data_IF_567158747545
#
_entry.id   IF_567158747545
#
_cell.length_a   1.000
_cell.length_b   1.000
_cell.length_c   1.000
_cell.angle_alpha   90.00
_cell.angle_beta   90.00
_cell.angle_gamma   90.00
#
_symmetry.space_group_name_H-M   'P 1'
#
loop_
_entity.id
_entity.type
_entity.pdbx_description
1 polymer ?
#
# COMPACT_ATOMS: atom_id res chain seq x y z
N UNK A 1 35.63 -33.66 -4.98
CA UNK A 1 34.81 -34.10 -6.29
C UNK A 1 33.39 -33.10 -6.45
N UNK A 2 33.98 -32.05 -6.88
CA UNK A 2 32.65 -30.98 -7.13
C UNK A 2 31.67 -31.92 -8.01
N UNK A 3 30.71 -32.23 -7.42
CA UNK A 3 29.48 -32.84 -8.16
C UNK A 3 28.82 -31.97 -9.09
N UNK A 4 28.67 -32.38 -10.67
CA UNK A 4 27.99 -31.34 -11.09
C UNK A 4 26.63 -30.94 -11.22
N UNK A 5 26.38 -29.71 -10.68
CA UNK A 5 25.12 -29.21 -10.77
C UNK A 5 24.43 -28.46 -12.26
N UNK A 6 24.15 -29.64 -12.35
CA UNK A 6 23.37 -29.23 -13.77
C UNK A 6 22.67 -27.96 -13.66
N UNK A 7 22.72 -27.52 -14.98
CA UNK A 7 22.09 -25.64 -15.44
C UNK A 7 20.84 -26.01 -14.54
N UNK A 8 20.18 -24.90 -14.22
CA UNK A 8 18.80 -24.60 -13.48
C UNK A 8 18.22 -24.53 -14.77
N UNK A 9 17.10 -24.45 -15.32
CA UNK A 9 16.14 -24.07 -16.45
C UNK A 9 15.36 -23.13 -16.32
N UNK A 10 14.31 -23.53 -15.57
CA UNK A 10 13.59 -23.01 -14.84
C UNK A 10 13.52 -23.69 -13.34
N UNK A 11 12.38 -22.50 -12.24
CA UNK A 11 11.99 -22.64 -10.76
C UNK A 11 10.26 -22.72 -11.14
N UNK A 12 9.33 -23.33 -10.24
CA UNK A 12 8.14 -23.29 -9.75
C UNK A 12 8.12 -22.95 -8.80
N UNK A 13 7.27 -22.27 -8.26
CA UNK A 13 6.94 -21.60 -6.64
C UNK A 13 4.94 -21.65 -6.62
N UNK A 14 5.01 -22.54 -5.90
CA UNK A 14 4.21 -22.69 -5.23
C UNK A 14 3.27 -21.89 -4.07
N UNK A 15 2.33 -21.13 -3.84
CA UNK A 15 1.66 -20.56 -2.57
C UNK A 15 2.26 -21.54 -0.80
N UNK A 16 2.14 -22.44 -1.04
CA UNK A 16 2.46 -23.00 -0.12
C UNK A 16 3.73 -23.19 0.34
N UNK A 17 4.59 -22.28 -0.09
CA UNK A 17 6.06 -22.41 -0.30
C UNK A 17 6.98 -23.59 -0.90
N UNK A 18 6.27 -24.34 -1.70
CA UNK A 18 6.95 -25.21 -2.45
C UNK A 18 7.52 -24.91 -3.60
N UNK A 19 9.04 -24.91 -3.42
CA UNK A 19 10.16 -24.52 -4.49
C UNK A 19 10.51 -26.01 -5.10
N UNK A 20 10.04 -25.36 -6.65
CA UNK A 20 10.81 -26.97 -7.81
C UNK A 20 11.62 -26.20 -8.70
N UNK A 21 12.78 -26.99 -8.35
CA UNK A 21 14.07 -26.36 -9.53
C UNK A 21 13.80 -27.41 -10.68
N UNK A 22 13.82 -27.06 -12.19
CA UNK A 22 13.30 -27.44 -13.42
C UNK A 22 15.42 -27.59 -13.58
N UNK A 23 16.45 -29.05 -13.93
CA UNK A 23 17.44 -29.20 -14.88
C UNK A 23 17.60 -29.65 -15.67
N UNK A 24 18.08 -29.35 -16.54
CA UNK A 24 18.68 -29.89 -17.79
C UNK A 24 20.16 -31.15 -16.95
N UNK A 25 19.63 -32.15 -17.50
CA UNK A 25 21.01 -33.28 -16.83
C UNK A 25 20.64 -34.31 -18.65
N UNK A 26 21.85 -34.61 -19.55
CA UNK A 26 21.75 -35.56 -20.65
C UNK A 26 20.74 -35.41 -21.26
N UNK A 27 19.96 -34.11 -21.32
CA UNK A 27 19.06 -33.82 -22.58
C UNK A 27 17.45 -34.15 -22.27
N UNK A 28 17.13 -34.57 -20.69
CA UNK A 28 15.85 -34.69 -19.90
C UNK A 28 16.25 -33.49 -19.19
N UNK A 29 14.96 -33.19 -18.99
CA UNK A 29 14.25 -32.36 -17.96
C UNK A 29 13.98 -32.97 -16.45
N UNK A 30 14.78 -32.83 -15.62
CA UNK A 30 14.61 -33.63 -14.19
C UNK A 30 13.78 -32.41 -12.88
N UNK A 31 12.71 -32.70 -12.82
CA UNK A 31 12.39 -31.77 -11.53
C UNK A 31 12.51 -32.19 -9.99
N UNK A 32 12.83 -31.26 -9.20
CA UNK A 32 13.29 -31.51 -8.00
C UNK A 32 12.78 -30.59 -6.75
N UNK A 33 12.68 -31.12 -5.93
CA UNK A 33 11.69 -29.88 -4.47
C UNK A 33 13.01 -29.14 -4.13
N UNK A 34 12.94 -27.90 -3.89
CA UNK A 34 13.91 -27.37 -3.19
C UNK A 34 13.99 -27.60 -1.77
N UNK A 35 15.00 -28.43 -0.98
CA UNK A 35 14.93 -28.27 0.59
C UNK A 35 14.63 -29.33 1.19
N UNK A 36 14.81 -30.80 1.03
CA UNK A 36 14.91 -31.87 1.67
C UNK A 36 16.19 -32.71 1.43
N UNK A 37 17.28 -32.42 1.62
CA UNK A 37 18.40 -33.16 2.16
C UNK A 37 18.35 -33.78 3.26
N UNK A 38 17.60 -35.22 2.99
CA UNK A 38 18.21 -36.11 3.85
C UNK A 38 16.27 -37.16 4.11
N UNK A 39 16.09 -38.16 3.22
CA UNK A 39 15.49 -39.20 3.75
C UNK A 39 15.05 -40.28 2.49
N UNK A 40 16.42 -40.62 1.53
CA UNK A 40 16.16 -41.67 0.63
C UNK A 40 15.16 -42.81 1.54
N UNK A 41 13.69 -43.00 1.57
CA UNK A 41 13.54 -44.29 1.56
C UNK A 41 11.74 -43.99 2.19
N UNK A 42 11.14 -44.78 0.97
CA UNK A 42 9.89 -45.85 0.70
C UNK A 42 8.48 -45.08 0.97
N UNK A 43 7.71 -45.38 -0.17
CA UNK A 43 6.41 -45.08 0.36
C UNK A 43 5.05 -44.12 -0.31
N UNK A 44 4.86 -43.79 -1.49
CA UNK A 44 3.68 -43.09 -1.59
C UNK A 44 2.56 -43.27 -0.21
N UNK A 45 2.42 -42.16 0.41
CA UNK A 45 0.82 -42.29 1.40
C UNK A 45 0.00 -41.58 0.32
N UNK A 46 -0.80 -42.34 -0.26
CA UNK A 46 -2.26 -43.04 -0.40
C UNK A 46 -2.63 -43.25 1.12
N UNK A 47 -3.17 -42.30 2.07
CA UNK A 47 -3.66 -42.35 2.94
C UNK A 47 -5.17 -42.43 2.52
N UNK A 48 -5.68 -43.49 1.89
CA UNK A 48 -6.88 -44.01 1.69
C UNK A 48 -7.46 -44.65 2.85
N UNK A 49 -8.88 -43.57 3.56
CA UNK A 49 -9.02 -43.81 5.26
C UNK A 49 -9.60 -45.23 4.91
N UNK A 50 -8.92 -46.18 6.20
CA UNK A 50 -9.68 -46.90 5.95
C UNK A 50 -9.83 -47.41 7.61
N UNK A 51 -11.14 -47.00 7.99
CA UNK A 51 -11.62 -46.99 9.19
C UNK A 51 -12.10 -48.22 9.66
N UNK A 52 -11.56 -49.21 10.44
CA UNK A 52 -11.54 -50.35 11.02
C UNK A 52 -12.42 -49.92 12.12
N UNK A 53 -13.40 -50.96 12.14
CA UNK A 53 -14.75 -50.75 12.92
C UNK A 53 -14.58 -50.90 14.62
N UNK A 54 -13.49 -51.31 15.29
CA UNK A 54 -13.04 -52.23 16.02
C UNK A 54 -12.78 -51.04 17.23
N UNK A 55 -12.63 -49.54 17.16
CA UNK A 55 -12.44 -48.51 18.73
C UNK A 55 -13.36 -47.79 18.53
N UNK A 56 -14.61 -47.93 18.99
CA UNK A 56 -15.71 -46.87 18.95
C UNK A 56 -16.14 -46.63 20.56
N UNK A 57 -14.43 -47.07 21.60
CA UNK A 57 -14.96 -46.70 22.78
C UNK A 57 -14.12 -45.07 23.16
N UNK A 58 -14.74 -44.15 22.69
CA UNK A 58 -14.07 -43.10 23.42
C UNK A 58 -14.66 -41.75 22.46
N UNK A 59 -15.77 -41.41 21.71
CA UNK A 59 -15.75 -40.32 21.81
C UNK A 59 -17.36 -39.56 21.52
N UNK A 60 -17.67 -39.21 22.95
CA UNK A 60 -18.81 -38.67 23.14
C UNK A 60 -18.23 -37.11 22.83
N UNK A 61 -17.60 -36.76 21.47
CA UNK A 61 -17.45 -35.28 21.71
C UNK A 61 -19.25 -35.06 20.67
N UNK A 62 -19.75 -33.89 21.06
CA UNK A 62 -20.73 -33.69 21.08
C UNK A 62 -20.84 -33.29 19.19
N UNK A 63 -21.82 -34.14 18.65
CA UNK A 63 -21.93 -33.43 16.88
C UNK A 63 -21.89 -31.93 16.83
N UNK A 64 -22.06 -30.85 17.90
CA UNK A 64 -22.40 -29.76 17.42
C UNK A 64 -20.63 -29.54 17.96
N UNK A 65 -19.25 -30.18 18.82
CA UNK A 65 -18.33 -29.99 18.40
C UNK A 65 -17.69 -30.28 17.42
N UNK A 66 -18.01 -31.21 16.90
CA UNK A 66 -17.84 -31.58 15.35
C UNK A 66 -17.92 -30.72 14.53
N UNK A 67 -19.31 -30.13 14.41
CA UNK A 67 -20.09 -29.05 13.24
C UNK A 67 -19.27 -27.86 13.64
N UNK A 68 -19.28 -27.21 14.90
CA UNK A 68 -18.20 -26.17 15.14
C UNK A 68 -17.15 -26.48 14.88
N UNK A 69 -16.09 -27.16 15.33
CA UNK A 69 -14.83 -27.31 14.58
C UNK A 69 -14.69 -27.76 13.22
N UNK A 70 -15.57 -28.67 12.59
CA UNK A 70 -15.77 -28.70 10.88
C UNK A 70 -16.06 -27.00 10.17
N UNK A 71 -16.87 -26.69 10.89
CA UNK A 71 -17.68 -25.17 10.15
C UNK A 71 -16.21 -24.10 10.68
N UNK A 72 -15.44 -24.27 11.56
CA UNK A 72 -14.47 -23.16 12.21
C UNK A 72 -13.56 -23.89 10.97
N UNK A 73 -12.95 -24.75 10.63
CA UNK A 73 -12.03 -25.63 9.46
C UNK A 73 -12.55 -24.96 8.51
N UNK A 74 -13.49 -24.75 7.56
CA UNK A 74 -13.90 -24.49 6.29
C UNK A 74 -14.37 -23.19 6.35
N UNK A 75 -14.46 -22.13 7.37
CA UNK A 75 -14.43 -21.25 7.41
C UNK A 75 -12.91 -20.47 7.21
N UNK A 76 -11.74 -20.91 8.12
CA UNK A 76 -10.60 -20.81 8.00
C UNK A 76 -9.74 -20.78 6.74
N UNK A 77 -10.35 -22.17 6.11
CA UNK A 77 -10.08 -22.12 4.68
C UNK A 77 -10.19 -21.68 3.66
N UNK A 78 -11.56 -21.53 3.84
CA UNK A 78 -11.87 -20.29 2.80
C UNK A 78 -11.86 -18.70 3.00
N UNK A 79 -11.79 -18.10 4.05
CA UNK A 79 -11.62 -16.85 4.46
C UNK A 79 -10.25 -16.36 4.78
N UNK A 80 -9.01 -17.25 5.58
CA UNK A 80 -7.73 -17.49 5.67
C UNK A 80 -6.80 -17.53 5.01
N UNK A 81 -5.62 -17.30 4.78
CA UNK A 81 -4.83 -17.99 4.10
C UNK A 81 -4.17 -19.23 4.86
N UNK A 82 -3.62 -19.96 3.75
CA UNK A 82 -3.12 -21.53 4.26
C UNK A 82 -2.14 -21.00 5.03
N UNK A 83 -1.81 -21.86 6.12
CA UNK A 83 -1.06 -21.87 7.47
C UNK A 83 -1.26 -20.33 8.64
N UNK A 84 -2.16 -19.95 8.26
CA UNK A 84 -2.73 -18.94 9.38
C UNK A 84 -2.77 -19.78 10.70
N UNK A 85 -2.17 -18.83 11.40
CA UNK A 85 -1.56 -17.22 11.90
C UNK A 85 -0.52 -17.28 11.25
N UNK A 86 0.36 -18.09 10.87
CA UNK A 86 2.23 -17.88 11.27
C UNK A 86 2.17 -17.49 9.57
N UNK A 87 1.39 -17.59 8.52
CA UNK A 87 1.64 -17.32 7.65
C UNK A 87 1.12 -15.71 6.89
N UNK A 88 0.92 -14.73 7.77
CA UNK A 88 0.39 -13.47 7.53
C UNK A 88 1.28 -12.33 8.61
N UNK A 89 0.97 -11.12 8.38
CA UNK A 89 1.24 -10.43 9.33
C UNK A 89 0.83 -10.42 10.36
N UNK A 90 1.29 -9.80 11.82
CA UNK A 90 0.55 -9.83 12.98
C UNK A 90 -0.60 -9.27 13.13
N UNK A 91 -0.67 -7.88 12.29
CA UNK A 91 -1.85 -7.22 11.95
C UNK A 91 -2.90 -7.45 11.04
N UNK A 92 -2.81 -8.42 10.41
CA UNK A 92 -3.66 -9.06 9.60
C UNK A 92 -5.13 -9.31 10.04
N UNK A 93 -5.40 -9.53 10.58
CA UNK A 93 -6.80 -10.03 11.21
C UNK A 93 -7.35 -8.53 11.65
N UNK A 94 -6.56 -7.68 12.74
CA UNK A 94 -6.80 -6.61 12.95
C UNK A 94 -7.58 -5.31 12.14
N UNK A 95 -6.26 -5.31 10.61
CA UNK A 95 -6.58 -4.77 9.70
C UNK A 95 -8.03 -5.52 8.79
N UNK A 96 -8.06 -6.43 8.64
CA UNK A 96 -9.40 -7.52 7.92
C UNK A 96 -10.96 -7.46 8.46
N UNK A 97 -10.81 -7.03 10.13
CA UNK A 97 -11.92 -6.59 10.70
C UNK A 97 -12.25 -5.35 10.36
N UNK A 98 -11.41 -4.34 10.49
CA UNK A 98 -11.64 -3.13 10.40
C UNK A 98 -12.18 -2.17 8.79
N UNK A 99 -11.52 -3.18 7.90
CA UNK A 99 -11.28 -3.42 6.01
C UNK A 99 -12.91 -3.71 5.95
N UNK A 100 -13.19 -5.03 6.59
CA UNK A 100 -14.86 -5.22 6.05
C UNK A 100 -15.83 -4.66 6.80
N UNK A 101 -15.76 -3.83 8.10
CA UNK A 101 -16.52 -2.51 7.97
C UNK A 101 -16.56 -1.43 7.53
N UNK A 102 -15.24 -1.35 6.55
CA UNK A 102 -15.44 -0.22 5.39
C UNK A 102 -15.78 -0.55 4.78
N UNK A 103 -16.09 -1.67 3.78
CA UNK A 103 -16.10 -2.13 2.72
C UNK A 103 -17.86 -2.24 2.91
N UNK A 104 -18.10 -2.76 3.93
CA UNK A 104 -19.88 -3.07 4.08
C UNK A 104 -20.46 -1.61 4.00
N UNK A 105 -19.87 -0.82 4.67
CA UNK A 105 -20.76 0.48 5.09
C UNK A 105 -20.20 1.48 3.39
N UNK A 106 -19.29 1.33 2.51
CA UNK A 106 -18.99 1.75 1.59
C UNK A 106 -20.36 1.17 0.54
N UNK A 107 -20.92 0.17 0.71
CA UNK A 107 -21.33 -0.68 -0.35
C UNK A 107 -22.45 0.00 0.09
N UNK A 108 -23.32 -0.20 1.07
CA UNK A 108 -24.57 0.92 1.51
C UNK A 108 -24.79 2.30 1.03
N UNK A 109 -23.75 3.08 1.56
CA UNK A 109 -23.50 4.65 0.59
C UNK A 109 -23.32 4.40 -0.70
N UNK A 110 -22.94 3.16 -1.57
CA UNK A 110 -22.87 2.92 -3.15
C UNK A 110 -24.18 2.73 -3.38
N UNK A 111 -24.99 2.23 -2.92
CA UNK A 111 -26.32 2.11 -2.96
C UNK A 111 -27.13 3.18 -2.84
N UNK A 112 -27.22 4.39 -2.17
CA UNK A 112 -27.84 5.85 -2.33
C UNK A 112 -27.50 6.61 -3.33
N UNK A 113 -26.06 6.47 -3.39
CA UNK A 113 -25.28 7.15 -4.36
C UNK A 113 -25.77 6.43 -5.81
N UNK A 114 -25.94 5.45 -6.46
CA UNK A 114 -26.48 4.81 -7.51
C UNK A 114 -28.38 5.06 -7.52
N UNK A 115 -28.51 4.63 -6.87
CA UNK A 115 -30.13 5.19 -6.57
C UNK A 115 -30.58 6.65 -6.74
N UNK A 116 -29.75 7.43 -6.14
CA UNK A 116 -29.81 9.20 -7.03
C UNK A 116 -29.67 9.29 -8.22
N UNK A 117 -28.28 9.03 -8.59
CA UNK A 117 -27.95 9.31 -10.00
C UNK A 117 -28.36 8.30 -10.99
N UNK A 118 -29.64 7.47 -10.96
CA UNK A 118 -30.59 6.42 -11.41
C UNK A 118 -31.29 7.72 -12.29
N UNK A 119 -32.04 8.34 -10.63
CA UNK A 119 -33.45 9.48 -10.58
C UNK A 119 -32.74 10.34 -11.51
N UNK A 120 -31.41 10.54 -11.27
CA UNK A 120 -31.09 12.26 -12.30
C UNK A 120 -30.53 12.09 -13.59
N UNK A 121 -30.32 10.38 -14.04
CA UNK A 121 -30.54 10.13 -15.55
C UNK A 121 -31.81 10.15 -15.90
N UNK A 122 -32.65 10.39 -15.17
CA UNK A 122 -34.40 10.30 -15.43
C UNK A 122 -34.60 8.67 -15.51
N UNK A 123 -34.18 7.69 -14.91
CA UNK A 123 -35.04 6.68 -14.72
C UNK A 123 -36.58 6.88 -13.77
N UNK A 124 -37.20 6.67 -14.67
CA UNK A 124 -38.97 6.98 -13.89
C UNK A 124 -39.33 7.91 -14.59
N UNK A 125 -38.90 8.53 -15.64
CA UNK A 125 -39.63 9.64 -15.99
C UNK A 125 -39.74 9.22 -17.60
N UNK A 126 -41.11 9.67 -17.84
CA UNK A 126 -41.35 9.33 -18.92
C UNK A 126 -40.98 10.38 -20.50
N UNK A 127 -40.68 11.48 -19.94
CA UNK A 127 -39.88 12.68 -20.76
C UNK A 127 -38.40 12.42 -21.16
N UNK A 128 -37.40 11.54 -20.32
CA UNK A 128 -36.00 11.64 -20.20
C UNK A 128 -35.77 10.38 -21.39
N UNK A 129 -34.72 10.43 -22.14
CA UNK A 129 -34.45 9.86 -23.13
C UNK A 129 -33.28 8.96 -22.80
N UNK A 130 -33.04 8.01 -23.38
CA UNK A 130 -32.15 6.88 -23.34
C UNK A 130 -30.69 7.21 -24.24
N UNK A 131 -31.26 8.17 -24.75
CA UNK A 131 -30.04 8.62 -25.62
C UNK A 131 -28.92 9.86 -24.74
N UNK A 132 -29.98 10.88 -23.92
CA UNK A 132 -29.43 11.98 -23.34
C UNK A 132 -28.59 11.08 -21.78
N UNK A 133 -29.48 9.84 -21.23
CA UNK A 133 -28.82 8.87 -20.35
C UNK A 133 -27.36 8.33 -20.83
N UNK A 134 -26.84 7.69 -22.38
CA UNK A 134 -26.26 7.36 -22.51
C UNK A 134 -25.09 8.23 -23.02
N UNK A 135 -25.31 9.31 -22.93
CA UNK A 135 -24.58 10.65 -23.13
C UNK A 135 -23.68 10.95 -22.05
N UNK A 136 -24.75 10.98 -21.20
CA UNK A 136 -24.09 10.94 -19.53
C UNK A 136 -23.40 9.90 -19.17
N UNK A 137 -23.37 8.52 -19.56
CA UNK A 137 -22.67 7.28 -19.19
C UNK A 137 -21.06 7.33 -19.41
N UNK A 138 -21.11 7.84 -21.34
CA UNK A 138 -20.01 7.79 -21.92
C UNK A 138 -18.84 8.91 -21.77
N UNK A 139 -19.76 10.06 -21.30
CA UNK A 139 -18.92 11.57 -20.71
C UNK A 139 -18.16 11.30 -19.64
N UNK A 140 -19.26 10.43 -18.55
CA UNK A 140 -18.69 10.33 -17.10
C UNK A 140 -17.55 9.14 -17.23
N UNK A 141 -17.40 8.31 -18.19
CA UNK A 141 -16.56 7.24 -17.92
C UNK A 141 -15.40 7.54 -18.71
N UNK A 142 -15.43 8.06 -19.86
CA UNK A 142 -14.66 8.78 -20.53
C UNK A 142 -13.62 9.94 -19.88
N UNK A 143 -14.03 11.05 -19.16
CA UNK A 143 -13.28 11.58 -18.18
C UNK A 143 -12.60 11.05 -17.39
N UNK A 144 -14.00 10.01 -16.62
CA UNK A 144 -12.73 9.19 -15.19
C UNK A 144 -11.45 8.57 -16.22
N UNK A 145 -11.97 7.65 -17.38
CA UNK A 145 -10.77 7.48 -17.69
C UNK A 145 -9.28 7.86 -18.38
N UNK A 146 -9.46 9.22 -18.47
CA UNK A 146 -8.56 10.19 -18.43
C UNK A 146 -7.86 10.78 -17.57
N UNK A 147 -8.99 10.89 -16.03
CA UNK A 147 -8.02 11.10 -14.95
C UNK A 147 -7.62 10.38 -14.19
N UNK A 148 -7.87 8.89 -14.29
CA UNK A 148 -7.26 7.43 -13.62
C UNK A 148 -5.74 7.83 -15.02
N UNK A 149 -5.21 7.74 -15.92
CA UNK A 149 -4.01 7.74 -16.61
C UNK A 149 -3.32 8.99 -15.88
N UNK A 150 -4.09 9.87 -16.21
CA UNK A 150 -3.15 11.11 -15.59
C UNK A 150 -2.58 11.18 -13.84
N UNK A 151 -3.71 10.72 -13.60
CA UNK A 151 -3.37 10.35 -11.74
C UNK A 151 -2.40 9.13 -11.53
N UNK A 152 -2.30 8.48 -11.87
CA UNK A 152 -1.16 7.48 -12.43
C UNK A 152 -0.13 7.56 -12.81
N UNK A 153 0.13 8.60 -13.65
CA UNK A 153 1.42 8.84 -14.62
C UNK A 153 2.08 10.07 -13.35
N UNK A 154 1.01 10.92 -13.21
CA UNK A 154 1.81 12.11 -11.73
C UNK A 154 1.95 11.28 -10.79
N UNK A 155 1.50 10.51 -9.73
CA UNK A 155 1.50 9.44 -8.50
C UNK A 155 1.75 8.44 -8.65
N UNK A 156 1.70 7.96 -9.22
CA UNK A 156 1.98 6.30 -9.53
C UNK A 156 3.02 6.08 -8.83
N UNK A 157 4.25 6.43 -8.47
CA UNK A 157 5.72 5.98 -7.17
C UNK A 157 5.40 6.57 -6.02
N UNK A 158 4.61 6.78 -5.71
CA UNK A 158 4.66 7.20 -4.56
C UNK A 158 3.35 6.47 -3.57
N UNK A 159 2.64 5.64 -4.46
CA UNK A 159 0.86 4.77 -4.10
C UNK A 159 1.63 4.26 -2.75
N UNK A 160 2.57 3.31 -3.00
CA UNK A 160 2.80 2.14 -2.06
C UNK A 160 3.54 2.68 -1.05
N UNK A 161 4.37 3.63 -1.21
CA UNK A 161 5.46 3.95 0.04
C UNK A 161 4.95 4.67 0.92
N UNK A 162 3.60 5.23 0.68
CA UNK A 162 2.98 6.17 1.38
C UNK A 162 1.14 5.49 1.76
N UNK A 163 1.13 3.78 1.38
CA UNK A 163 0.07 3.18 1.23
C UNK A 163 -1.37 3.65 2.48
N UNK A 164 -0.65 3.90 3.79
CA UNK A 164 -2.01 4.23 4.62
C UNK A 164 -2.23 5.15 4.44
N UNK A 165 -1.62 6.51 4.15
CA UNK A 165 -2.23 8.34 3.25
C UNK A 165 -3.32 7.88 2.56
N UNK A 166 -2.69 7.45 1.83
CA UNK A 166 -3.45 7.09 0.09
C UNK A 166 -4.48 6.13 0.15
N UNK A 167 -4.65 5.27 1.12
CA UNK A 167 -6.03 4.63 1.15
C UNK A 167 -6.96 5.38 2.17
N UNK A 168 -6.66 6.14 3.24
CA UNK A 168 -7.50 6.85 3.73
C UNK A 168 -8.02 8.13 3.11
N UNK A 169 -6.59 8.99 2.11
CA UNK A 169 -7.26 9.85 1.08
C UNK A 169 -8.56 9.47 -0.23
N UNK A 170 -8.21 8.47 -0.28
CA UNK A 170 -9.17 7.49 -1.64
C UNK A 170 -10.38 7.51 -0.68
N UNK A 171 -10.92 7.05 0.44
CA UNK A 171 -12.41 6.92 1.19
C UNK A 171 -12.32 7.95 1.17
N UNK A 172 -11.98 9.55 1.91
CA UNK A 172 -12.44 10.43 1.57
C UNK A 172 -13.26 11.59 0.18
N UNK A 173 -12.06 10.90 -0.74
CA UNK A 173 -12.07 11.06 -2.42
C UNK A 173 -13.90 10.26 -2.63
N UNK A 174 -14.03 9.21 -1.85
CA UNK A 174 -14.93 8.18 -2.68
C UNK A 174 -16.53 8.98 -1.75
N UNK A 175 -16.27 9.16 -0.64
CA UNK A 175 -16.93 9.81 -0.09
C UNK A 175 -17.92 11.16 -0.32
N UNK A 176 -17.05 11.95 -0.77
CA UNK A 176 -17.40 12.94 -1.36
C UNK A 176 -17.81 13.23 -2.70
N UNK A 177 -17.21 12.17 -3.48
CA UNK A 177 -18.05 11.66 -5.03
C UNK A 177 -19.30 11.29 -4.84
N UNK A 178 -19.33 10.02 -4.40
CA UNK A 178 -21.00 9.73 -3.66
C UNK A 178 -21.63 10.51 -3.31
N UNK A 179 -20.97 11.55 -2.70
CA UNK A 179 -22.42 12.59 -2.30
C UNK A 179 -22.78 13.65 -3.32
N UNK A 180 -21.32 13.64 -3.70
CA UNK A 180 -22.01 14.67 -4.91
C UNK A 180 -23.05 13.78 -6.44
N UNK A 181 -22.79 12.26 -6.32
CA UNK A 181 -23.81 11.74 -7.19
C UNK A 181 -24.83 11.72 -6.13
N UNK A 182 -25.28 11.82 -4.76
CA UNK A 182 -26.49 12.23 -4.36
C UNK A 182 -27.43 13.51 -4.15
N UNK A 183 -26.26 14.13 -4.66
CA UNK A 183 -26.47 15.87 -4.65
C UNK A 183 -26.78 16.13 -6.23
N UNK A 184 -26.19 15.36 -7.33
CA UNK A 184 -26.63 15.65 -8.38
C UNK A 184 -27.94 15.68 -9.41
N UNK A 185 -29.29 14.92 -8.67
CA UNK A 185 -30.56 15.09 -9.39
C UNK A 185 -31.05 16.10 -8.92
N UNK A 186 -30.57 16.91 -7.69
CA UNK A 186 -31.03 18.81 -7.14
C UNK A 186 -30.24 19.78 -7.51
N UNK A 187 -29.43 19.31 -9.29
CA UNK A 187 -28.92 20.52 -9.67
C UNK A 187 -29.03 20.11 -11.25
N UNK A 188 -30.17 19.58 -12.37
CA UNK A 188 -30.49 19.21 -13.45
C UNK A 188 -29.54 19.98 -14.52
N UNK A 189 -29.34 21.38 -14.63
CA UNK A 189 -28.63 22.02 -15.25
C UNK A 189 -27.40 21.65 -15.16
N UNK A 190 -26.17 21.20 -14.27
CA UNK A 190 -25.33 20.66 -14.02
C UNK A 190 -25.12 19.10 -13.71
N UNK A 191 -25.93 18.69 -14.18
CA UNK A 191 -25.86 17.18 -13.26
C UNK A 191 -24.72 16.46 -14.22
N UNK A 192 -24.68 16.63 -15.44
CA UNK A 192 -23.81 15.70 -16.17
C UNK A 192 -22.47 16.07 -15.90
N UNK A 193 -22.22 17.02 -15.47
CA UNK A 193 -20.72 17.81 -15.49
C UNK A 193 -20.60 17.30 -14.16
N UNK A 194 -21.51 17.08 -13.08
CA UNK A 194 -21.34 16.34 -11.59
C UNK A 194 -20.94 14.82 -11.62
N UNK A 195 -21.54 14.47 -12.15
CA UNK A 195 -21.47 13.21 -12.82
C UNK A 195 -20.37 12.88 -13.41
N UNK A 196 -19.26 13.99 -14.15
CA UNK A 196 -18.18 13.65 -14.79
C UNK A 196 -17.06 13.65 -13.43
N UNK A 197 -17.56 15.02 -12.61
CA UNK A 197 -16.37 14.91 -11.47
C UNK A 197 -16.64 14.46 -10.80
N UNK A 198 -17.34 13.42 -10.36
CA UNK A 198 -17.73 12.47 -9.69
C UNK A 198 -16.95 11.36 -10.00
N UNK A 199 -17.49 10.68 -11.59
CA UNK A 199 -16.64 9.69 -12.47
C UNK A 199 -15.15 9.83 -12.05
N UNK A 200 -14.11 11.04 -12.42
CA UNK A 200 -13.11 11.15 -12.25
C UNK A 200 -12.25 11.01 -10.58
N UNK A 201 -13.05 11.71 -9.75
CA UNK A 201 -12.30 10.71 -8.41
C UNK A 201 -13.09 9.75 -8.37
N UNK A 202 -13.97 8.91 -8.44
CA UNK A 202 -13.85 7.36 -8.42
C UNK A 202 -12.98 6.59 -8.85
N UNK A 203 -12.20 7.28 -10.40
CA UNK A 203 -11.27 6.61 -11.20
C UNK A 203 -9.58 6.71 -10.27
N UNK A 204 -10.12 7.81 -9.76
CA UNK A 204 -8.90 8.10 -8.97
C UNK A 204 -8.79 7.39 -7.48
N UNK A 205 -9.94 7.29 -6.85
CA UNK A 205 -9.96 5.96 -6.39
C UNK A 205 -9.85 5.15 -6.69
N UNK A 206 -10.30 4.44 -7.54
CA UNK A 206 -9.87 2.96 -7.95
C UNK A 206 -8.07 2.44 -7.95
N UNK A 207 -7.43 3.71 -8.70
CA UNK A 207 -6.03 3.87 -9.09
C UNK A 207 -5.09 3.58 -7.27
N UNK A 208 -5.84 4.51 -6.42
CA UNK A 208 -5.09 4.69 -4.94
C UNK A 208 -4.88 3.31 -4.58
N UNK A 209 -6.30 2.99 -4.66
CA UNK A 209 -7.20 1.67 -3.51
C UNK A 209 -6.44 0.66 -4.35
N UNK A 210 -6.55 0.60 -5.58
CA UNK A 210 -6.15 -0.81 -6.24
C UNK A 210 -4.16 -1.08 -5.71
N UNK A 211 -3.32 0.23 -5.84
CA UNK A 211 -2.04 0.28 -5.63
C UNK A 211 -1.53 0.04 -4.25
N UNK A 212 -2.40 0.76 -3.27
CA UNK A 212 -2.64 0.65 -1.44
C UNK A 212 -2.72 -0.91 -0.99
N UNK A 213 -4.09 -1.04 -1.88
CA UNK A 213 -4.30 -2.86 -1.69
C UNK A 213 -3.25 -3.53 -1.75
N UNK A 214 -2.40 -3.19 -3.22
CA UNK A 214 -1.54 -4.39 -3.51
C UNK A 214 0.13 -4.18 -2.31
N UNK A 215 0.52 -2.85 -2.28
CA UNK A 215 1.07 -2.48 -1.40
C UNK A 215 1.09 -3.11 0.18
N UNK A 216 -0.24 -3.21 0.56
CA UNK A 216 -0.67 -4.04 1.73
C UNK A 216 -1.07 -5.36 1.66
N UNK A 217 -0.98 -6.06 0.64
CA UNK A 217 -0.79 -7.62 0.23
C UNK A 217 0.73 -8.03 0.72
N UNK A 218 1.18 -7.29 -0.28
CA UNK A 218 3.01 -7.63 -0.44
C UNK A 218 3.25 -7.71 1.14
N UNK A 219 3.07 -6.85 2.06
CA UNK A 219 3.24 -6.27 3.82
C UNK A 219 2.80 -7.48 4.34
N UNK A 220 1.54 -7.92 4.18
CA UNK A 220 0.93 -9.04 4.73
C UNK A 220 0.99 -10.70 4.67
N UNK A 221 2.18 -10.92 3.37
CA UNK A 221 2.59 -11.78 2.97
C UNK A 221 3.64 -12.39 4.12
N UNK A 222 3.64 -13.72 4.52
CA UNK A 222 5.01 -13.97 5.27
C UNK A 222 5.58 -14.78 4.68
N UNK A 223 5.21 -16.34 3.53
CA UNK A 223 5.54 -17.19 3.26
C UNK A 223 5.71 -16.87 1.19
N UNK A 224 5.88 -16.20 0.73
CA UNK A 224 5.66 -15.54 -0.54
C UNK A 224 4.74 -15.85 -1.17
N UNK A 225 3.66 -16.02 -0.12
CA UNK A 225 1.88 -16.15 -0.14
C UNK A 225 1.17 -14.97 -0.69
N UNK A 226 1.09 -13.69 -1.52
CA UNK A 226 0.73 -12.96 -1.88
C UNK A 226 -0.56 -13.12 -2.49
N UNK A 227 -0.47 -14.57 -3.70
CA UNK A 227 -1.33 -15.03 -4.17
C UNK A 227 -2.75 -15.33 -3.62
N UNK A 228 -2.32 -15.60 -2.44
CA UNK A 228 -3.42 -16.28 -1.66
C UNK A 228 -4.38 -15.76 -0.48
N UNK A 229 -3.14 -14.02 -0.21
CA UNK A 229 -3.68 -13.27 0.58
C UNK A 229 -4.74 -12.59 0.16
N UNK A 230 -4.36 -12.67 -1.56
CA UNK A 230 -5.18 -11.59 -2.62
C UNK A 230 -6.60 -12.17 -3.07
N UNK A 231 -6.60 -13.68 -2.86
CA UNK A 231 -7.88 -14.35 -3.50
C UNK A 231 -8.40 -14.59 -2.10
N UNK A 232 -8.13 -14.97 -0.68
CA UNK A 232 -8.73 -14.53 0.50
C UNK A 232 -9.55 -13.45 0.44
N UNK A 233 -8.44 -12.45 0.62
CA UNK A 233 -8.77 -10.63 1.16
C UNK A 233 -10.02 -10.50 -0.32
N UNK A 234 -10.65 -11.17 -1.52
CA UNK A 234 -11.42 -11.08 -2.32
C UNK A 234 -12.07 -11.72 -1.58
N UNK A 235 -12.24 -12.76 -1.24
CA UNK A 235 -13.23 -13.42 -1.16
C UNK A 235 -14.41 -13.01 0.31
N UNK A 236 -13.39 -12.61 1.36
CA UNK A 236 -13.48 -11.69 2.09
C UNK A 236 -14.37 -10.30 1.84
N UNK A 237 -13.96 -9.84 0.98
CA UNK A 237 -14.55 -8.42 0.24
C UNK A 237 -16.06 -8.75 -0.51
N UNK A 238 -15.96 -10.07 -1.31
CA UNK A 238 -17.23 -10.35 -1.96
C UNK A 238 -18.29 -10.88 -1.36
N UNK A 239 -17.94 -11.62 0.70
CA UNK A 239 -18.61 -11.81 1.35
C UNK A 239 -19.40 -10.70 1.51
N UNK A 240 -18.80 -9.62 1.92
CA UNK A 240 -19.18 -8.31 2.66
C UNK A 240 -20.25 -7.69 1.73
N UNK A 241 -19.66 -7.45 0.77
CA UNK A 241 -21.05 -6.93 -0.63
C UNK A 241 -22.16 -7.72 -1.18
N UNK A 242 -21.79 -8.73 -0.59
CA UNK A 242 -23.24 -9.64 -0.54
C UNK A 242 -23.84 -9.18 0.73
N UNK A 243 -23.35 -9.01 1.71
CA UNK A 243 -24.49 -8.97 2.85
C UNK A 243 -24.77 -7.63 2.57
N UNK A 244 -23.63 -6.56 2.02
CA UNK A 244 -24.03 -4.98 1.89
C UNK A 244 -25.39 -5.37 0.88
N UNK A 245 -25.69 -5.99 -0.28
CA UNK A 245 -26.64 -6.32 -1.13
C UNK A 245 -28.26 -6.33 -0.47
N UNK A 246 -27.96 -7.54 0.17
CA UNK A 246 -29.22 -7.76 1.40
C UNK A 246 -29.90 -6.93 1.84
N UNK A 247 -28.97 -6.10 2.74
CA UNK A 247 -29.32 -4.79 3.35
C UNK A 247 -29.67 -3.69 2.74
N UNK A 248 -29.02 -3.39 1.47
CA UNK A 248 -29.59 -2.25 0.42
C UNK A 248 -30.62 -2.68 -0.31
N UNK A 249 -31.36 -3.73 -0.58
CA UNK A 249 -32.78 -4.35 -1.22
C UNK A 249 -33.65 -4.09 -0.04
N UNK A 250 -33.46 -4.35 1.18
CA UNK A 250 -34.53 -3.78 2.42
C UNK A 250 -34.35 -2.03 2.21
N UNK A 251 -33.25 -1.44 2.36
CA UNK A 251 -32.83 0.08 2.58
C UNK A 251 -33.73 0.60 1.56
N UNK A 252 -33.64 0.29 0.12
CA UNK A 252 -34.22 1.07 -1.14
C UNK A 252 -35.28 1.07 -0.84
N UNK A 253 -36.30 0.60 -0.08
CA UNK A 253 -37.62 0.53 -0.31
C UNK A 253 -38.35 1.42 0.81
N UNK A 254 -37.48 1.92 1.80
CA UNK A 254 -37.75 2.69 3.24
C UNK A 254 -37.08 4.24 3.14
N UNK A 255 -35.99 3.80 2.01
CA UNK A 255 -35.62 5.51 1.47
C UNK A 255 -36.52 5.51 0.33
N UNK A 256 -37.33 5.53 -0.34
CA UNK A 256 -37.55 5.71 -1.74
C UNK A 256 -38.54 6.75 -1.82
N UNK A 257 -38.78 8.31 -0.78
CA UNK A 257 -38.91 9.32 -0.93
C UNK A 257 -38.88 10.36 -0.19
N UNK A 258 -37.55 9.77 1.08
CA UNK A 258 -37.14 10.73 2.15
C UNK A 258 -35.61 10.97 2.26
N UNK A 259 -35.53 12.29 1.22
CA UNK A 259 -34.30 13.09 1.42
C UNK A 259 -33.24 12.98 2.30
N UNK A 260 -34.01 13.72 3.63
CA UNK A 260 -33.52 13.87 5.02
C UNK A 260 -33.10 12.02 5.33
N UNK A 261 -33.82 11.35 5.19
CA UNK A 261 -33.42 10.41 5.52
C UNK A 261 -32.33 9.25 4.97
N UNK A 262 -32.34 9.49 3.88
CA UNK A 262 -31.00 9.55 2.86
C UNK A 262 -30.15 9.88 3.13
N UNK A 263 -29.86 11.67 3.24
CA UNK A 263 -28.74 11.93 3.62
C UNK A 263 -28.37 11.57 5.30
N UNK A 264 -29.27 11.43 6.34
CA UNK A 264 -29.12 11.22 7.37
C UNK A 264 -28.09 9.82 7.32
N UNK A 265 -28.25 8.61 6.96
CA UNK A 265 -28.23 7.63 6.71
C UNK A 265 -26.76 7.16 5.68
N UNK A 266 -26.59 8.35 4.80
CA UNK A 266 -25.21 8.29 3.62
C UNK A 266 -24.55 8.77 5.12
N UNK A 267 -24.88 10.11 5.92
CA UNK A 267 -23.64 10.62 6.53
C UNK A 267 -23.02 9.76 8.09
N UNK A 268 -24.23 8.40 8.26
CA UNK A 268 -24.27 8.08 8.96
C UNK A 268 -22.48 7.03 9.13
N UNK A 269 -23.35 6.19 7.59
CA UNK A 269 -22.27 5.16 6.81
C UNK A 269 -21.09 6.16 6.26
N UNK A 270 -20.80 7.56 6.23
CA UNK A 270 -19.57 7.87 6.06
C UNK A 270 -18.41 8.26 7.06
N UNK A 271 -19.75 8.26 8.32
CA UNK A 271 -18.48 8.52 9.56
C UNK A 271 -18.67 7.12 10.34
N UNK A 272 -18.94 6.31 9.72
CA UNK A 272 -18.48 4.84 9.74
C UNK A 272 -17.64 4.14 8.90
N UNK A 273 -17.76 4.74 8.00
CA UNK A 273 -16.37 3.98 6.87
C UNK A 273 -15.00 4.66 7.14
N UNK A 274 -14.97 6.35 7.26
CA UNK A 274 -14.01 7.02 7.58
C UNK A 274 -13.25 6.45 8.89
N UNK A 275 -14.15 6.54 10.19
CA UNK A 275 -13.39 5.76 11.14
C UNK A 275 -12.71 4.12 11.27
N UNK A 276 -13.62 3.48 10.44
CA UNK A 276 -13.16 1.94 9.92
C UNK A 276 -11.84 1.97 9.12
N UNK A 277 -11.82 2.91 8.15
CA UNK A 277 -10.36 2.74 7.33
C UNK A 277 -9.12 3.85 8.38
N UNK A 278 -9.35 4.93 9.22
CA UNK A 278 -8.68 5.22 10.35
C UNK A 278 -8.10 3.93 10.98
N UNK A 279 -8.95 2.88 11.74
CA UNK A 279 -8.81 1.92 12.59
C UNK A 279 -7.97 0.81 11.46
N UNK A 280 -8.31 0.71 10.36
CA UNK A 280 -7.77 -0.21 9.41
C UNK A 280 -6.09 0.07 9.50
N UNK A 281 -5.77 1.53 8.68
CA UNK A 281 -4.31 1.61 8.61
C UNK A 281 -3.78 2.09 9.88
N UNK A 282 -4.38 2.92 10.90
CA UNK A 282 -3.38 2.64 11.76
C UNK A 282 -3.04 1.29 12.91
N UNK A 283 -3.77 0.00 12.60
CA UNK A 283 -3.53 -0.71 12.53
C UNK A 283 -2.33 -1.64 12.11
N UNK A 284 -1.99 -1.43 10.29
CA UNK A 284 -1.14 -1.75 9.85
C UNK A 284 0.21 -1.26 10.75
N UNK A 285 1.28 -2.11 10.82
CA UNK A 285 2.54 -1.99 11.34
C UNK A 285 3.43 -2.37 10.11
N UNK A 286 3.57 -1.21 9.46
CA UNK A 286 4.70 -1.42 8.33
C UNK A 286 5.75 -1.72 8.60
N UNK A 287 6.92 -2.26 7.88
CA UNK A 287 8.38 -2.78 8.34
C UNK A 287 9.44 -2.20 7.31
N UNK A 288 8.93 -1.71 6.14
CA UNK A 288 9.89 -0.77 5.55
C UNK A 288 9.68 0.72 5.72
N UNK A 289 10.76 1.52 5.63
CA UNK A 289 10.39 2.95 6.11
C UNK A 289 9.69 4.29 4.41
N UNK A 290 9.15 4.46 4.42
CA UNK A 290 9.05 5.50 4.48
C UNK A 290 9.28 7.39 4.38
N UNK A 291 8.98 8.49 3.61
CA UNK A 291 9.42 9.27 4.32
C UNK A 291 8.98 10.39 5.88
N UNK A 292 7.92 9.66 6.36
CA UNK A 292 7.53 10.02 7.60
C UNK A 292 8.30 9.50 8.68
N UNK A 293 8.13 8.38 8.23
CA UNK A 293 9.00 6.89 9.25
C UNK A 293 10.04 7.19 9.31
N UNK A 294 10.91 7.49 8.72
CA UNK A 294 12.19 7.60 8.37
C UNK A 294 12.49 8.80 9.31
N UNK A 295 11.71 10.50 8.96
CA UNK A 295 12.39 11.74 9.59
C UNK A 295 11.66 10.98 11.38
N UNK A 296 10.93 10.19 11.70
CA UNK A 296 10.56 10.05 13.12
C UNK A 296 11.68 9.55 13.98
N UNK A 297 12.05 8.28 13.21
CA UNK A 297 13.47 7.31 13.19
C UNK A 297 14.41 8.32 13.70
N UNK A 298 15.22 9.17 13.01
CA UNK A 298 15.79 9.86 12.91
C UNK A 298 15.83 10.73 13.94
N UNK A 299 14.97 11.93 14.36
CA UNK A 299 14.67 12.36 15.19
C UNK A 299 14.61 11.73 16.86
N UNK A 300 14.43 10.76 17.04
CA UNK A 300 14.56 10.63 18.13
C UNK A 300 15.91 10.02 18.16
N UNK A 301 16.58 9.14 17.07
CA UNK A 301 17.77 8.74 17.44
C UNK A 301 19.04 9.55 17.48
N UNK A 302 18.78 11.52 17.02
CA UNK A 302 19.18 12.22 16.87
C UNK A 302 18.97 12.91 18.19
N UNK A 303 18.25 12.51 19.22
CA UNK A 303 17.56 13.70 20.09
C UNK A 303 18.29 12.55 21.40
N UNK A 304 18.09 11.01 21.59
CA UNK A 304 18.00 10.83 22.60
C UNK A 304 19.29 8.96 22.21
N UNK A 305 19.68 9.43 21.05
CA UNK A 305 20.65 8.02 20.91
C UNK A 305 19.71 6.81 20.91
N UNK A 306 18.03 6.77 20.65
CA UNK A 306 17.30 5.43 21.34
C UNK A 306 16.59 5.12 19.51
N UNK A 307 17.31 4.22 18.91
CA UNK A 307 16.25 3.39 18.07
C UNK A 307 14.97 3.39 18.13
N UNK A 308 13.46 3.54 17.50
CA UNK A 308 12.23 3.27 17.40
C UNK A 308 12.23 1.99 16.84
N UNK A 309 11.66 1.21 17.60
CA UNK A 309 10.77 0.20 16.68
C UNK A 309 9.81 0.21 16.01
N UNK A 310 9.37 -0.75 14.87
CA UNK A 310 8.56 -0.72 13.22
C UNK A 310 6.73 -0.07 14.12
N UNK A 311 6.81 -1.04 15.34
CA UNK A 311 5.60 -0.55 16.28
C UNK A 311 5.71 0.99 16.56
N UNK A 312 6.05 1.32 16.79
CA UNK A 312 6.61 2.73 17.80
C UNK A 312 6.36 3.95 16.89
N UNK A 313 7.19 3.58 15.82
CA UNK A 313 7.10 4.35 14.44
C UNK A 313 5.85 4.42 13.88
N UNK A 314 5.24 3.46 13.79
CA UNK A 314 3.92 3.46 13.01
C UNK A 314 2.63 4.23 13.63
N UNK A 315 3.19 4.01 14.93
CA UNK A 315 2.23 4.62 15.83
C UNK A 315 2.43 6.20 15.82
N UNK A 316 3.45 6.50 15.64
CA UNK A 316 4.24 8.22 15.11
C UNK A 316 4.11 8.53 13.99
N UNK A 317 3.52 7.99 13.18
CA UNK A 317 3.35 8.06 11.68
C UNK A 317 1.92 8.78 11.29
N UNK A 318 1.88 9.75 10.79
CA UNK A 318 0.31 10.87 10.28
C UNK A 318 0.07 9.72 9.32
N UNK A 319 -1.47 9.90 9.77
CA UNK A 319 -1.98 9.18 8.20
C UNK A 319 -2.91 9.70 7.43
N UNK A 320 -2.90 11.25 7.83
CA UNK A 320 -3.15 12.18 6.88
C UNK A 320 -2.61 13.07 6.39
N UNK A 321 -3.13 13.53 4.83
CA UNK A 321 -2.52 14.49 4.20
C UNK A 321 -1.67 15.46 4.70
N UNK A 322 -0.65 15.83 5.24
CA UNK A 322 0.10 16.88 5.71
C UNK A 322 0.59 17.79 4.57
N UNK A 323 0.16 19.18 4.77
CA UNK A 323 0.60 19.94 4.18
C UNK A 323 1.93 20.40 4.39
N UNK A 324 2.32 20.38 5.05
CA UNK A 324 4.12 21.19 5.61
C UNK A 324 4.63 19.78 6.08
N UNK A 325 6.02 19.52 5.07
CA UNK A 325 7.27 18.78 5.35
C UNK A 325 8.03 19.38 6.83
N UNK A 326 8.31 18.42 8.07
CA UNK A 326 8.90 19.09 9.02
C UNK A 326 10.75 19.16 8.22
N UNK A 327 10.94 17.82 7.93
CA UNK A 327 11.97 17.80 6.95
C UNK A 327 12.09 17.01 5.47
N UNK A 328 12.98 17.79 4.96
CA UNK A 328 13.22 17.63 3.51
C UNK A 328 13.76 16.46 3.21
N UNK A 329 13.31 15.32 3.85
CA UNK A 329 14.26 13.92 3.36
C UNK A 329 13.79 13.50 2.21
N UNK A 330 14.86 13.27 1.37
CA UNK A 330 14.39 12.56 0.04
C UNK A 330 15.21 11.30 -0.14
N UNK A 331 14.56 10.12 -0.26
CA UNK A 331 14.63 8.70 -0.23
C UNK A 331 14.86 8.60 -2.10
N UNK A 332 15.99 7.46 -2.25
CA UNK A 332 15.87 6.93 -3.65
C UNK A 332 17.52 7.95 -4.16
N UNK A 333 17.79 8.85 -3.80
CA UNK A 333 18.40 9.87 -4.33
C UNK A 333 20.19 8.96 -5.02
N UNK A 334 20.61 8.80 -5.76
CA UNK A 334 21.92 8.50 -6.13
C UNK A 334 22.74 8.95 -5.37
N UNK A 335 23.83 8.76 -4.94
CA UNK A 335 24.92 8.82 -4.35
C UNK A 335 26.07 9.99 -4.65
N UNK A 336 25.75 9.78 -6.05
CA UNK A 336 26.52 10.61 -7.01
C UNK A 336 26.29 11.88 -7.09
N UNK A 337 24.80 12.09 -7.18
CA UNK A 337 24.08 13.25 -7.22
C UNK A 337 24.62 14.29 -5.80
N UNK A 338 24.44 13.59 -4.26
CA UNK A 338 24.58 14.02 -3.56
C UNK A 338 26.26 14.48 -3.09
N UNK A 339 27.22 13.65 -3.83
CA UNK A 339 28.59 13.48 -3.19
C UNK A 339 29.56 13.88 -4.25
N UNK A 340 30.61 14.54 -4.31
CA UNK A 340 31.81 15.32 -5.44
C UNK A 340 32.60 14.84 -5.20
N UNK A 341 33.85 14.66 -6.01
CA UNK A 341 35.40 13.81 -5.50
C UNK A 341 35.80 14.93 -5.53
N UNK A 342 36.93 14.60 -4.94
CA UNK A 342 37.91 15.62 -4.91
C UNK A 342 38.87 15.77 -5.95
N UNK A 343 39.51 17.26 -6.58
CA UNK A 343 39.60 17.64 -7.23
C UNK A 343 40.99 17.08 -7.73
N UNK A 344 41.60 15.54 -7.69
CA UNK A 344 43.27 15.41 -7.13
C UNK A 344 43.82 15.51 -8.37
N UNK A 345 43.42 16.10 -9.66
CA UNK A 345 44.28 16.15 -11.27
C UNK A 345 44.20 17.94 -11.26
N UNK A 346 43.83 18.64 -10.32
CA UNK A 346 43.84 20.06 -9.81
C UNK A 346 44.29 20.59 -9.02
N UNK A 347 45.84 20.36 -8.53
CA UNK A 347 46.23 21.00 -7.53
C UNK A 347 45.77 22.13 -6.91
N UNK A 348 45.91 23.43 -7.86
CA UNK A 348 45.73 24.51 -7.42
C UNK A 348 43.99 24.78 -6.49
N UNK A 349 42.97 24.18 -7.36
CA UNK A 349 41.88 24.12 -6.81
C UNK A 349 41.74 22.70 -4.97
N UNK A 350 42.24 22.11 -5.53
CA UNK A 350 42.61 21.10 -4.35
C UNK A 350 43.29 22.02 -2.96
N UNK A 351 44.06 22.62 -3.30
CA UNK A 351 44.43 23.21 -2.10
C UNK A 351 43.66 23.79 -1.55
N UNK A 352 42.69 24.96 -2.18
CA UNK A 352 41.68 25.37 -1.68
C UNK A 352 40.60 24.74 -1.08
N UNK A 353 40.24 23.70 -1.54
CA UNK A 353 39.18 22.46 -0.50
C UNK A 353 39.82 22.40 0.85
N UNK A 354 41.41 22.25 0.36
CA UNK A 354 41.78 21.54 1.91
C UNK A 354 42.07 22.72 2.99
N UNK A 355 41.89 23.69 2.15
CA UNK A 355 42.12 25.21 3.18
C UNK A 355 41.02 25.37 4.12
N UNK A 356 39.95 25.29 3.07
CA UNK A 356 38.28 25.62 3.96
C UNK A 356 37.83 24.64 4.40
N UNK A 357 38.27 23.22 4.43
CA UNK A 357 37.92 22.22 5.05
C UNK A 357 38.22 22.04 6.49
N UNK A 358 39.49 22.88 6.72
CA UNK A 358 40.53 22.99 8.05
C UNK A 358 40.49 21.71 9.07
N UNK A 359 41.13 20.84 8.07
CA UNK A 359 41.30 19.22 8.56
C UNK A 359 42.69 19.47 8.43
N UNK A 360 43.49 19.11 9.80
CA UNK A 360 45.08 18.77 9.98
C UNK A 360 45.09 17.25 9.81
N UNK A 361 46.59 17.34 9.38
CA UNK A 361 47.25 16.04 8.44
C UNK A 361 46.21 14.99 7.89
N UNK A 362 45.47 15.19 7.20
CA UNK A 362 44.56 14.43 6.46
C UNK A 362 44.56 15.13 5.06
N UNK A 363 45.14 13.93 3.99
CA UNK A 363 44.57 13.95 2.47
C UNK A 363 43.80 12.83 2.23
N UNK A 364 43.40 13.49 0.73
CA UNK A 364 42.17 13.01 -0.45
C UNK A 364 42.56 11.84 -0.61
N UNK A 365 42.09 10.51 -0.56
CA UNK A 365 42.24 9.14 -1.61
C UNK A 365 41.40 9.81 -3.17
N UNK A 366 41.33 8.81 -4.17
CA UNK A 366 40.44 8.51 -5.05
C UNK A 366 38.98 8.14 -4.47
N UNK A 367 38.98 7.58 -3.48
CA UNK A 367 37.95 6.98 -2.82
C UNK A 367 36.77 8.22 -1.92
N UNK A 368 37.58 9.53 -1.93
CA UNK A 368 37.60 9.96 -0.75
C UNK A 368 36.38 11.18 -1.82
N UNK A 369 35.35 11.18 -1.04
CA UNK A 369 34.20 12.32 -1.65
C UNK A 369 33.69 13.39 -0.62
N UNK A 370 33.35 14.62 -1.08
CA UNK A 370 32.97 15.62 -0.51
C UNK A 370 31.60 15.70 -0.58
N UNK A 371 29.98 15.92 0.89
CA UNK A 371 28.87 16.11 0.70
C UNK A 371 28.74 17.63 -0.14
N UNK A 372 27.75 17.92 -1.06
CA UNK A 372 27.65 18.66 -1.93
C UNK A 372 26.78 19.89 -1.05
N UNK A 373 26.54 19.48 0.16
CA UNK A 373 25.81 20.60 1.15
C UNK A 373 26.98 21.29 1.67
N UNK A 374 28.39 20.95 1.38
CA UNK A 374 29.69 21.81 1.55
C UNK A 374 29.90 23.16 0.73
N UNK A 375 28.83 23.32 -0.06
CA UNK A 375 29.58 24.01 -1.51
C UNK A 375 27.81 25.18 -1.61
N UNK A 376 27.91 26.62 -1.76
CA UNK A 376 27.13 27.26 -2.14
C UNK A 376 26.19 26.85 -3.86
N UNK A 377 25.14 27.53 -3.51
CA UNK A 377 24.16 26.62 -4.68
C UNK A 377 24.29 27.52 -5.72
N UNK A 378 25.25 28.69 -6.33
CA UNK A 378 25.78 29.12 -6.92
C UNK A 378 26.54 28.54 -7.68
N UNK A 379 27.62 27.75 -7.14
CA UNK A 379 28.31 26.61 -7.84
C UNK A 379 28.33 25.10 -8.28
N UNK A 380 26.59 24.79 -7.67
CA UNK A 380 26.07 23.92 -8.01
C UNK A 380 25.12 24.18 -9.56
N UNK A 381 25.41 22.89 -10.87
CA UNK A 381 24.66 22.78 -12.18
C UNK A 381 23.96 21.93 -11.51
N UNK A 382 22.83 22.37 -11.68
CA UNK A 382 21.45 21.74 -11.73
C UNK A 382 20.94 21.16 -13.23
N UNK A 383 21.00 21.47 -13.82
CA UNK A 383 20.76 22.02 -15.52
C UNK A 383 20.93 20.31 -16.67
N UNK A 384 21.64 19.59 -16.10
CA UNK A 384 21.89 18.66 -16.90
C UNK A 384 21.53 16.77 -16.00
N UNK A 385 21.55 16.10 -16.58
CA UNK A 385 21.17 14.78 -16.01
C UNK A 385 21.99 13.82 -14.76
N UNK A 386 22.86 14.72 -14.37
CA UNK A 386 23.78 14.68 -12.65
C UNK A 386 24.16 16.26 -12.62
N UNK A 387 24.45 16.18 -11.00
CA UNK A 387 24.14 17.15 -10.15
C UNK A 387 25.91 17.01 -10.25
N UNK A 388 26.36 18.57 -10.72
CA UNK A 388 27.70 18.82 -11.15
C UNK A 388 28.05 20.29 -10.46
N UNK A 389 29.71 20.20 -9.95
CA UNK A 389 30.04 21.50 -9.52
C UNK A 389 30.71 22.29 -10.70
N UNK A 390 30.68 23.76 -10.96
CA UNK A 390 31.12 24.56 -11.47
C UNK A 390 32.78 24.45 -11.53
N UNK A 391 32.79 24.83 -12.31
CA UNK A 391 34.60 24.49 -12.56
C UNK A 391 35.65 25.61 -11.73
N UNK A 392 34.92 26.60 -10.69
CA UNK A 392 35.24 27.58 -10.01
C UNK A 392 35.05 27.07 -8.46
N UNK A 393 33.85 26.12 -8.51
CA UNK A 393 33.62 25.42 -7.08
C UNK A 393 34.82 25.42 -6.19
N UNK A 394 34.31 25.90 -4.69
CA UNK A 394 34.75 25.68 -3.42
C UNK A 394 33.98 25.34 -2.76
N UNK A 395 34.60 24.60 -1.98
CA UNK A 395 33.63 23.95 -0.34
C UNK A 395 33.87 25.09 0.30
N UNK A 396 32.30 26.42 0.97
CA UNK A 396 32.61 27.65 2.25
C UNK A 396 32.21 27.15 3.09
N UNK A 397 30.79 25.73 3.28
CA UNK A 397 30.12 25.34 3.89
C UNK A 397 30.75 24.74 5.13
N UNK A 398 31.01 25.14 5.90
CA UNK A 398 31.49 23.82 7.08
C UNK A 398 30.95 24.44 8.56
N UNK A 399 30.03 23.21 8.77
CA UNK A 399 29.61 24.24 10.60
C UNK A 399 30.81 23.67 11.21
N UNK A 400 30.78 25.08 12.53
CA UNK A 400 32.07 25.04 13.61
C UNK A 400 31.50 23.93 14.51
N UNK A 401 32.47 23.50 15.08
CA UNK A 401 31.70 22.63 16.76
C UNK A 401 31.15 23.80 17.38
N UNK A 402 31.28 24.97 17.29
CA UNK A 402 30.61 26.57 18.31
C UNK A 402 29.18 26.49 17.71
N UNK A 403 28.74 26.32 16.68
CA UNK A 403 27.12 26.42 16.22
C UNK A 403 26.82 25.39 16.17
N UNK A 404 27.58 24.29 16.42
CA UNK A 404 26.30 22.81 17.05
C UNK A 404 26.00 22.67 18.26
N UNK A 405 26.70 23.59 19.20
CA UNK A 405 26.47 23.48 20.36
C UNK A 405 25.45 24.82 20.96
N UNK A 406 25.59 25.73 19.67
CA UNK A 406 24.21 27.24 20.12
C UNK A 406 22.85 26.62 18.91
N UNK A 407 23.16 25.26 18.46
CA UNK A 407 21.70 25.01 17.81
C UNK A 407 21.65 23.58 19.24
N UNK A 408 21.96 23.27 19.88
CA UNK A 408 21.09 22.42 21.04
C UNK A 408 20.89 23.21 21.81
N UNK A 409 21.26 24.19 21.84
CA UNK A 409 20.52 25.28 23.12
C UNK A 409 19.17 25.92 22.45
N UNK A 410 18.84 25.72 20.95
CA UNK A 410 18.03 26.61 20.71
C UNK A 410 16.63 25.81 20.41
N UNK A 411 17.13 24.03 20.62
CA UNK A 411 15.90 22.66 20.14
C UNK A 411 15.68 22.30 21.86
N UNK A 412 16.15 22.84 22.76
CA UNK A 412 15.57 22.76 24.14
C UNK A 412 13.77 23.04 24.33
#
# INVERSE_FOLDING_TARGET
>A
MEKDRGVVLASEKYGNAECWKYFANDGVIQRRKEGGEGELGGNAIVRVFKVSPSRLHACEASLAWWLQKGFKCTFQSVFLPQGYPDSVSSDYLQYQFWDTLQAFSSSLSGTLATRASLRGVGVGNQQATVAAATTTWLLKDGTGMCGRILFAWLKGTKLDSEAKKWRLFADILNDIAMFMDILAPYFPAFFTLIMCVSGVFKSLVGVAGGATRAALTVHQARRDNMADISAKDGSQETLVNLAGLLVSLALVSFVADNAALTLSLFFLFTVLHLFANYKAVRSVVMETLNEARLSIVLQEYLKDGRMLSPLEANQREPVLMEFKKTVPIKLGVRLQEIVQRFPLYNPRKLKKWLANMKLKDWTPSRFSVLCINHFEEQYIDKSGKSVKLREDAVPTIFSSPEDTQKRKAKVG
#
